data_IF_257785012528
#
_entry.id   IF_257785012528
#
_cell.length_a   1.000
_cell.length_b   1.000
_cell.length_c   1.000
_cell.angle_alpha   90.00
_cell.angle_beta   90.00
_cell.angle_gamma   90.00
#
_symmetry.space_group_name_H-M   'P 1'
#
loop_
_entity.id
_entity.type
_entity.pdbx_description
1 polymer ?
#
# COMPACT_ATOMS: atom_id res chain seq x y z
N UNK A 1 -28.14 -10.42 5.62
CA UNK A 1 -27.20 -9.35 5.21
C UNK A 1 -26.03 -9.65 5.11
N UNK A 2 -25.92 -9.10 3.83
CA UNK A 2 -24.15 -9.43 3.08
C UNK A 2 -23.42 -9.40 3.43
N UNK A 3 -22.15 -10.21 3.57
CA UNK A 3 -21.00 -9.80 4.63
C UNK A 3 -19.30 -10.18 3.70
N UNK A 4 -18.58 -9.28 3.88
CA UNK A 4 -16.75 -9.81 3.08
C UNK A 4 -16.86 -11.16 3.45
N UNK A 5 -16.37 -11.87 3.36
CA UNK A 5 -15.46 -13.52 3.32
C UNK A 5 -14.14 -13.30 2.87
N UNK A 6 -13.32 -13.54 3.41
CA UNK A 6 -11.90 -13.62 2.99
C UNK A 6 -11.83 -15.17 2.14
N UNK A 7 -11.57 -14.98 0.91
CA UNK A 7 -11.33 -16.23 0.18
C UNK A 7 -9.85 -16.69 -0.15
N UNK A 8 -8.79 -15.66 -0.82
CA UNK A 8 -7.62 -15.99 -0.89
C UNK A 8 -6.82 -14.67 -0.88
N UNK A 9 -5.58 -14.49 -0.82
CA UNK A 9 -4.77 -13.22 -0.31
C UNK A 9 -5.09 -12.46 -1.22
N UNK A 10 -5.35 -11.25 -0.30
CA UNK A 10 -5.76 -9.95 -0.68
C UNK A 10 -7.39 -10.10 -1.40
N UNK A 11 -7.61 -11.28 -1.87
CA UNK A 11 -9.13 -11.55 -2.25
C UNK A 11 -10.49 -11.27 -1.53
N UNK A 12 -11.46 -10.70 -1.24
CA UNK A 12 -12.78 -11.36 -0.40
C UNK A 12 -13.61 -11.53 -1.54
N UNK A 13 -14.29 -12.27 -1.51
CA UNK A 13 -15.61 -12.80 -1.57
C UNK A 13 -17.07 -12.27 -0.78
N UNK A 14 -18.37 -12.05 -1.53
CA UNK A 14 -19.55 -11.41 -1.04
C UNK A 14 -20.47 -13.25 -0.49
N UNK A 15 -19.94 -13.11 0.88
CA UNK A 15 -21.00 -13.80 1.54
C UNK A 15 -22.42 -13.66 1.65
N UNK A 16 -23.83 -14.25 0.64
CA UNK A 16 -24.64 -14.06 0.35
C UNK A 16 -25.91 -15.35 1.24
N UNK A 17 -27.15 -14.71 1.58
CA UNK A 17 -28.32 -15.89 1.49
C UNK A 17 -29.04 -15.86 0.51
N UNK A 18 -29.05 -14.72 -0.31
CA UNK A 18 -29.79 -15.01 -0.97
C UNK A 18 -29.27 -15.09 -2.82
N UNK A 19 -29.39 -15.63 -3.93
CA UNK A 19 -29.23 -15.67 -4.96
C UNK A 19 -29.24 -14.45 -5.74
N UNK A 20 -27.96 -14.22 -6.28
CA UNK A 20 -27.62 -12.46 -7.35
C UNK A 20 -27.26 -13.11 -8.68
N UNK A 21 -27.55 -12.26 -9.31
CA UNK A 21 -27.10 -12.55 -10.91
C UNK A 21 -25.84 -11.63 -11.27
N UNK A 22 -25.00 -11.67 -12.25
CA UNK A 22 -23.79 -10.71 -12.79
C UNK A 22 -24.41 -9.50 -12.87
N UNK A 23 -23.83 -8.26 -12.46
CA UNK A 23 -23.95 -6.95 -12.48
C UNK A 23 -24.89 -6.57 -11.60
N UNK A 24 -25.08 -7.14 -10.30
CA UNK A 24 -26.26 -7.16 -9.15
C UNK A 24 -25.67 -5.91 -8.48
N UNK A 25 -26.15 -5.07 -8.05
CA UNK A 25 -25.18 -4.06 -7.12
C UNK A 25 -25.91 -4.47 -5.88
N UNK A 26 -25.11 -5.02 -4.97
CA UNK A 26 -25.26 -5.53 -3.28
C UNK A 26 -24.49 -4.43 -2.47
N UNK A 27 -24.70 -4.42 -1.49
CA UNK A 27 -24.43 -3.87 -0.17
C UNK A 27 -24.20 -4.76 0.85
N UNK A 28 -22.65 -4.70 1.13
CA UNK A 28 -21.64 -5.58 1.97
C UNK A 28 -21.44 -4.54 3.32
N UNK A 29 -21.35 -4.89 4.56
CA UNK A 29 -21.10 -4.34 5.43
C UNK A 29 -19.72 -4.82 5.79
N UNK A 30 -18.16 -3.71 6.22
CA UNK A 30 -17.49 -4.21 6.93
C UNK A 30 -17.42 -4.52 7.93
N UNK A 31 -16.54 -5.25 8.65
CA UNK A 31 -16.46 -5.44 10.48
C UNK A 31 -16.20 -4.43 11.04
N UNK A 32 -16.50 -3.25 10.41
CA UNK A 32 -16.25 -1.58 11.31
C UNK A 32 -17.52 -1.17 10.96
N UNK A 33 -18.79 -1.96 10.36
CA UNK A 33 -19.75 -1.12 9.87
C UNK A 33 -20.34 -0.42 8.95
N UNK A 34 -18.92 -0.19 8.47
CA UNK A 34 -19.16 0.85 6.88
C UNK A 34 -19.88 0.07 5.88
N UNK A 35 -20.85 0.44 5.62
CA UNK A 35 -21.24 0.00 4.05
C UNK A 35 -20.68 0.36 2.68
N UNK A 36 -20.64 -0.50 2.11
CA UNK A 36 -20.35 -0.45 0.81
C UNK A 36 -20.71 -1.42 -0.23
N UNK A 37 -21.04 -0.42 -1.47
CA UNK A 37 -21.78 -0.94 -2.41
C UNK A 37 -20.59 -1.84 -3.58
N UNK A 38 -21.08 -3.16 -3.99
CA UNK A 38 -20.04 -3.95 -4.97
C UNK A 38 -21.42 -4.49 -6.14
N UNK A 39 -20.59 -4.69 -7.00
CA UNK A 39 -20.96 -5.11 -8.09
C UNK A 39 -20.77 -6.57 -8.34
N UNK A 40 -21.65 -7.57 -8.37
CA UNK A 40 -21.82 -9.10 -8.27
C UNK A 40 -20.72 -9.44 -9.54
N UNK A 41 -19.89 -10.13 -9.89
CA UNK A 41 -19.56 -10.76 -10.44
C UNK A 41 -19.68 -12.19 -11.07
N UNK A 42 -19.17 -13.08 -10.17
CA UNK A 42 -19.42 -14.74 -10.35
C UNK A 42 -19.51 -15.30 -9.41
N UNK A 43 -20.39 -16.46 -9.41
CA UNK A 43 -20.47 -17.31 -8.17
C UNK A 43 -19.63 -17.97 -8.00
N UNK A 44 -18.59 -18.41 -6.99
CA UNK A 44 -17.72 -18.47 -6.77
C UNK A 44 -18.05 -20.01 -6.55
N UNK A 45 -18.82 -20.18 -5.54
CA UNK A 45 -19.21 -20.99 -4.35
C UNK A 45 -20.78 -21.02 -3.75
N UNK A 46 -21.42 -22.43 -3.71
CA UNK A 46 -22.50 -22.31 -2.82
C UNK A 46 -22.42 -23.70 -1.87
N UNK A 47 -22.25 -23.28 -0.34
CA UNK A 47 -22.00 -24.08 0.98
C UNK A 47 -23.25 -23.63 1.59
N UNK A 48 -24.09 -24.62 2.41
CA UNK A 48 -24.85 -24.38 3.44
C UNK A 48 -25.86 -23.69 3.56
N UNK A 49 -26.70 -23.61 2.05
CA UNK A 49 -27.52 -22.56 1.77
C UNK A 49 -27.07 -20.90 1.73
N UNK A 50 -25.82 -20.67 1.46
CA UNK A 50 -25.01 -19.72 1.16
C UNK A 50 -24.47 -19.34 -0.20
N UNK A 51 -24.93 -18.11 -1.05
CA UNK A 51 -23.97 -18.21 -2.01
C UNK A 51 -22.90 -16.87 -1.77
N UNK A 52 -21.76 -17.85 -2.82
CA UNK A 52 -20.25 -16.79 -2.40
C UNK A 52 -20.07 -16.21 -3.65
N UNK A 53 -19.62 -14.83 -3.40
CA UNK A 53 -19.56 -14.41 -5.33
C UNK A 53 -18.39 -13.27 -5.02
N UNK A 54 -17.87 -13.74 -6.42
CA UNK A 54 -16.44 -12.42 -6.53
C UNK A 54 -17.24 -10.70 -6.74
N UNK A 55 -16.69 -9.81 -6.46
CA UNK A 55 -17.08 -8.83 -6.43
C UNK A 55 -16.00 -7.60 -6.79
N UNK A 56 -16.49 -6.53 -7.03
CA UNK A 56 -16.27 -5.28 -7.51
C UNK A 56 -16.67 -3.86 -6.90
N UNK A 57 -15.92 -3.93 -5.82
CA UNK A 57 -16.26 -2.57 -5.34
C UNK A 57 -16.71 -1.42 -6.03
N UNK A 58 -17.64 -0.78 -6.18
CA UNK A 58 -17.80 0.62 -6.97
C UNK A 58 -17.38 1.96 -6.93
N UNK A 59 -16.39 2.13 -5.45
CA UNK A 59 -15.30 3.20 -4.63
C UNK A 59 -14.85 3.60 -5.86
N UNK A 60 -14.83 4.68 -6.28
CA UNK A 60 -13.86 5.34 -6.83
C UNK A 60 -12.23 5.24 -7.01
N UNK A 61 -11.87 4.80 -5.66
CA UNK A 61 -10.56 4.47 -4.96
C UNK A 61 -10.30 3.39 -4.47
N UNK A 62 -9.20 2.77 -5.18
CA UNK A 62 -8.66 1.13 -4.44
C UNK A 62 -8.23 1.46 -2.92
N UNK A 63 -8.05 0.47 -2.22
CA UNK A 63 -7.66 0.49 -1.03
C UNK A 63 -6.37 0.67 -1.14
N UNK A 64 -5.12 0.60 -1.84
CA UNK A 64 -3.74 1.18 -2.10
C UNK A 64 -3.73 2.59 -2.52
N UNK A 65 -4.87 2.85 -2.93
CA UNK A 65 -5.06 4.29 -3.55
C UNK A 65 -5.08 5.29 -1.78
N UNK A 66 -6.30 4.83 -1.62
CA UNK A 66 -6.61 5.43 -0.38
C UNK A 66 -5.47 5.16 0.53
N UNK A 67 -4.49 4.38 0.36
CA UNK A 67 -3.19 4.20 1.90
C UNK A 67 -2.62 5.71 1.27
N UNK A 68 -2.44 5.29 -0.34
CA UNK A 68 -1.21 6.08 -0.53
C UNK A 68 -1.33 7.73 -0.33
N UNK A 69 -2.67 8.03 -1.07
CA UNK A 69 -3.32 9.17 -0.12
C UNK A 69 -3.50 9.61 1.07
N UNK A 70 -3.80 8.70 1.96
CA UNK A 70 -3.65 9.47 3.86
C UNK A 70 -1.98 9.47 4.39
N UNK A 71 -1.07 8.50 3.52
CA UNK A 71 0.30 8.90 3.70
C UNK A 71 0.83 9.91 3.45
N UNK A 72 0.24 10.12 1.86
CA UNK A 72 0.50 11.67 1.52
C UNK A 72 0.60 12.61 2.31
N UNK A 73 -0.88 12.68 2.96
CA UNK A 73 -1.45 14.10 3.71
C UNK A 73 -0.62 13.60 5.48
N UNK A 74 -0.22 12.48 5.18
CA UNK A 74 0.75 12.81 6.71
C UNK A 74 2.08 13.58 6.53
N UNK A 75 2.84 13.13 5.78
CA UNK A 75 3.66 13.78 4.52
C UNK A 75 3.58 14.89 5.10
N UNK A 76 3.01 15.89 4.35
CA UNK A 76 2.73 17.48 4.48
C UNK A 76 2.30 17.78 5.51
N UNK A 77 1.66 16.90 6.68
CA UNK A 77 1.46 17.58 7.47
C UNK A 77 2.40 17.49 8.21
N UNK A 78 3.58 16.94 8.24
CA UNK A 78 4.45 16.40 9.37
C UNK A 78 5.78 17.22 8.72
N UNK A 79 5.72 17.73 7.24
CA UNK A 79 6.81 18.51 6.90
C UNK A 79 6.38 20.11 7.22
N UNK A 80 5.05 20.11 7.02
CA UNK A 80 4.32 21.60 7.76
C UNK A 80 4.93 21.95 9.17
N UNK A 81 5.11 20.99 9.88
CA UNK A 81 5.35 21.21 11.37
C UNK A 81 6.80 21.20 11.15
N UNK A 82 7.93 20.79 10.68
CA UNK A 82 8.99 20.28 10.42
C UNK A 82 9.53 21.54 10.29
N UNK A 83 9.07 22.56 9.21
CA UNK A 83 9.10 23.96 9.34
C UNK A 83 8.44 25.27 9.97
N UNK A 84 7.54 24.65 10.49
CA UNK A 84 6.67 25.58 11.87
C UNK A 84 7.97 25.30 12.80
N UNK A 85 8.65 24.21 13.43
CA UNK A 85 9.43 24.01 14.22
C UNK A 85 10.98 24.82 14.07
N UNK A 86 11.32 24.62 12.73
CA UNK A 86 12.70 25.19 12.25
C UNK A 86 12.22 26.69 12.35
N UNK A 87 11.33 27.02 12.26
CA UNK A 87 11.09 28.77 12.22
C UNK A 87 10.98 29.36 13.33
N UNK A 88 10.12 28.39 14.49
CA UNK A 88 10.51 28.47 15.81
C UNK A 88 11.83 28.88 16.47
N UNK A 89 12.56 28.14 16.12
CA UNK A 89 14.30 27.68 16.13
C UNK A 89 15.27 29.14 16.43
N UNK A 90 14.84 29.99 15.00
CA UNK A 90 14.96 30.88 14.82
C UNK A 90 14.84 32.39 15.54
N UNK A 91 13.79 31.82 17.03
CA UNK A 91 14.27 32.91 17.93
C UNK A 91 15.24 33.69 18.07
N UNK A 92 15.25 35.16 18.02
CA UNK A 92 16.89 35.53 18.75
C UNK A 92 17.89 35.52 17.53
N UNK A 93 17.41 35.28 16.21
CA UNK A 93 18.56 35.22 15.30
C UNK A 93 19.68 36.49 15.05
N UNK A 94 18.75 37.39 14.97
CA UNK A 94 19.57 38.80 15.02
C UNK A 94 20.36 39.11 15.97
N UNK A 95 20.13 38.72 17.43
CA UNK A 95 21.16 38.75 18.25
C UNK A 95 22.01 37.83 18.01
N UNK A 96 21.68 36.80 18.04
CA UNK A 96 22.83 35.33 17.51
C UNK A 96 23.67 35.40 16.22
N UNK A 97 22.95 36.09 15.23
CA UNK A 97 24.40 36.08 14.26
C UNK A 97 25.55 36.83 14.48
N UNK A 98 25.14 38.03 15.75
CA UNK A 98 26.32 39.09 15.89
C UNK A 98 27.44 38.13 16.12
N UNK A 99 27.62 37.33 16.44
CA UNK A 99 28.34 35.92 16.87
C UNK A 99 28.84 36.27 18.48
N UNK A 100 28.57 37.11 19.65
CA UNK A 100 29.07 37.62 20.56
C UNK A 100 29.11 36.00 21.71
N UNK A 101 29.88 35.85 22.52
CA UNK A 101 29.93 34.96 23.10
C UNK A 101 29.67 35.05 24.48
N UNK A 102 28.94 34.25 24.85
CA UNK A 102 28.34 33.91 26.09
C UNK A 102 29.80 34.50 27.34
N UNK A 103 28.84 35.32 28.04
CA UNK A 103 29.70 36.72 28.67
C UNK A 103 29.42 35.66 30.47
N UNK A 104 30.64 34.69 31.15
CA UNK A 104 30.36 33.86 31.91
C UNK A 104 30.25 35.20 33.27
N UNK A 105 29.34 34.72 33.94
CA UNK A 105 28.80 35.75 35.74
C UNK A 105 28.74 36.80 34.81
N UNK A 106 27.74 37.70 33.66
CA UNK A 106 27.80 38.52 33.55
C UNK A 106 25.99 38.58 33.14
N UNK A 107 24.85 39.19 33.88
CA UNK A 107 23.68 39.19 34.16
C UNK A 107 23.36 38.29 33.15
N UNK A 108 23.39 39.06 31.87
CA UNK A 108 23.00 38.27 30.46
C UNK A 108 23.10 36.64 30.12
N UNK A 109 23.84 36.15 31.15
CA UNK A 109 24.45 34.80 30.67
C UNK A 109 23.44 33.82 30.53
N UNK A 110 22.26 34.26 31.79
CA UNK A 110 21.12 33.03 31.80
C UNK A 110 20.43 33.22 30.63
N UNK A 111 19.99 34.21 30.25
CA UNK A 111 18.95 34.04 29.07
C UNK A 111 19.57 34.11 27.60
N UNK A 112 21.24 34.44 27.46
CA UNK A 112 21.68 33.49 26.01
C UNK A 112 21.96 32.34 26.36
N UNK A 113 22.11 31.16 27.78
CA UNK A 113 22.07 30.20 27.47
C UNK A 113 20.80 29.76 27.52
N UNK A 114 19.48 29.84 27.88
CA UNK A 114 17.95 29.72 27.64
C UNK A 114 17.56 29.44 26.16
N UNK A 115 18.19 30.65 25.68
CA UNK A 115 18.11 30.78 24.06
C UNK A 115 18.24 29.66 23.50
N UNK A 116 19.69 29.52 23.25
CA UNK A 116 20.53 28.50 22.69
C UNK A 116 19.50 27.58 23.14
N UNK A 117 19.18 26.97 24.40
CA UNK A 117 19.22 26.03 24.63
C UNK A 117 17.77 25.82 24.08
N UNK A 118 16.97 26.60 23.60
CA UNK A 118 15.42 26.43 23.48
C UNK A 118 15.05 26.69 22.07
N UNK A 119 16.50 27.31 21.48
CA UNK A 119 16.16 26.73 19.74
C UNK A 119 17.04 25.66 19.60
N UNK A 120 17.60 25.19 20.24
CA UNK A 120 18.48 23.62 20.02
C UNK A 120 17.48 22.31 20.04
N UNK A 121 16.39 23.01 21.21
CA UNK A 121 15.16 21.52 21.43
C UNK A 121 14.10 22.04 20.66
N UNK A 122 13.91 23.14 19.71
CA UNK A 122 12.91 23.56 18.82
C UNK A 122 13.75 22.81 17.58
N UNK A 123 15.03 22.82 16.92
CA UNK A 123 15.33 22.86 16.02
C UNK A 123 15.30 20.89 16.31
N UNK A 124 15.33 20.82 17.48
CA UNK A 124 15.66 18.83 17.28
C UNK A 124 13.93 18.14 17.46
N UNK A 125 12.70 18.83 17.49
CA UNK A 125 11.72 18.99 17.32
C UNK A 125 11.87 19.00 15.82
N UNK A 126 11.91 20.03 15.10
CA UNK A 126 11.84 19.95 13.29
C UNK A 126 12.67 18.67 13.04
N UNK A 127 13.55 18.65 13.05
CA UNK A 127 13.93 16.87 12.53
C UNK A 127 13.62 15.62 12.76
N UNK A 128 13.13 15.73 13.93
CA UNK A 128 11.86 14.21 14.22
C UNK A 128 10.51 14.27 13.17
N UNK A 129 10.42 15.66 13.14
CA UNK A 129 8.81 15.68 12.08
C UNK A 129 9.32 15.68 10.81
N UNK A 130 11.03 15.73 10.40
CA UNK A 130 11.24 15.67 9.34
C UNK A 130 11.47 13.93 9.41
N UNK A 131 11.55 13.49 10.11
CA UNK A 131 11.93 11.78 9.74
C UNK A 131 10.55 11.20 9.31
N UNK A 132 9.76 11.72 10.79
CA UNK A 132 8.27 10.85 10.35
C UNK A 132 7.72 11.51 9.12
N UNK A 133 8.17 12.72 8.50
CA UNK A 133 7.57 13.18 7.29
C UNK A 133 7.93 11.98 6.39
N UNK A 134 9.30 11.94 6.27
CA UNK A 134 10.22 11.13 5.12
C UNK A 134 9.64 9.71 5.16
N UNK A 135 9.58 9.00 6.57
CA UNK A 135 9.11 7.85 6.41
C UNK A 135 7.40 7.37 6.40
N UNK A 136 6.68 8.57 6.26
CA UNK A 136 5.22 9.03 5.46
C UNK A 136 5.35 8.49 4.10
N UNK A 137 6.43 9.70 3.52
CA UNK A 137 6.63 9.04 1.84
C UNK A 137 6.98 8.43 1.60
N UNK A 138 8.27 7.31 2.25
CA UNK A 138 8.17 5.75 1.82
C UNK A 138 7.19 5.07 1.95
N UNK A 139 6.39 5.14 2.48
CA UNK A 139 4.97 4.43 2.94
C UNK A 139 3.65 5.10 1.92
N UNK A 140 3.91 6.01 1.51
CA UNK A 140 3.23 6.45 0.46
C UNK A 140 3.48 6.03 -1.17
N UNK A 141 4.28 6.14 -1.24
CA UNK A 141 5.13 5.44 -2.56
C UNK A 141 4.94 4.35 -2.21
N UNK A 142 5.60 3.25 -1.67
CA UNK A 142 5.33 1.96 -1.80
C UNK A 142 4.05 1.48 -1.90
N UNK A 143 2.47 2.06 -1.15
CA UNK A 143 1.47 2.31 -1.57
C UNK A 143 0.86 2.52 -2.89
N UNK A 144 1.53 3.31 -3.53
CA UNK A 144 1.49 3.64 -4.84
C UNK A 144 1.99 2.89 -5.94
N UNK A 145 3.09 2.25 -5.54
CA UNK A 145 3.24 1.12 -6.74
C UNK A 145 2.55 -0.29 -6.27
N UNK A 146 1.78 -0.71 -5.28
CA UNK A 146 1.30 -1.35 -4.73
C UNK A 146 -0.29 -1.20 -5.71
N UNK A 147 -0.78 0.07 -6.03
CA UNK A 147 -1.78 0.68 -6.68
C UNK A 147 -1.73 0.33 -7.87
N UNK A 148 -0.46 0.23 -8.57
CA UNK A 148 -0.47 -0.24 -9.95
C UNK A 148 -0.45 -1.71 -10.12
N UNK A 149 -0.11 -2.24 -9.25
CA UNK A 149 -0.13 -3.88 -9.36
C UNK A 149 -1.56 -4.42 -9.33
N UNK A 150 -1.60 -5.21 -10.55
CA UNK A 150 -2.42 -6.00 -11.10
C UNK A 150 -2.39 -7.02 -9.95
N UNK A 151 -3.54 -7.48 -8.88
CA UNK A 151 -3.43 -8.82 -8.40
C UNK A 151 -4.80 -9.68 -8.18
N UNK A 152 -5.27 -10.62 -8.02
CA UNK A 152 -6.44 -11.67 -8.36
C UNK A 152 -7.88 -10.86 -7.28
N UNK A 153 -7.62 -9.74 -7.04
CA UNK A 153 -8.78 -9.00 -6.38
C UNK A 153 -9.44 -8.11 -7.91
N UNK A 154 -9.22 -7.79 -8.82
CA UNK A 154 -9.24 -7.34 -9.59
C UNK A 154 -9.74 -8.26 -10.89
N UNK A 155 -10.83 -8.20 -11.87
CA UNK A 155 -11.09 -8.84 -12.94
C UNK A 155 -9.84 -8.96 -14.11
N UNK A 156 -9.33 -7.79 -14.71
CA UNK A 156 -8.32 -7.87 -15.11
C UNK A 156 -7.17 -9.06 -14.59
N UNK A 157 -7.09 -9.23 -13.89
CA UNK A 157 -6.08 -10.29 -13.22
C UNK A 157 -5.63 -11.18 -14.09
N UNK A 158 -6.91 -12.03 -14.51
CA UNK A 158 -7.28 -13.36 -15.23
C UNK A 158 -6.31 -13.31 -16.54
N UNK A 159 -6.45 -11.82 -17.42
CA UNK A 159 -5.39 -11.89 -18.99
C UNK A 159 -4.17 -11.50 -18.50
N UNK A 160 -3.87 -10.73 -17.24
CA UNK A 160 -2.74 -11.17 -16.70
C UNK A 160 -1.71 -12.07 -16.68
N UNK A 161 -2.29 -12.95 -16.04
CA UNK A 161 -1.51 -13.79 -15.41
C UNK A 161 -1.98 -14.93 -16.12
N UNK A 162 -2.57 -14.93 -17.34
CA UNK A 162 -2.36 -16.19 -18.35
C UNK A 162 -1.08 -15.67 -19.40
N UNK A 163 -1.14 -14.01 -19.87
CA UNK A 163 0.22 -13.59 -20.53
C UNK A 163 1.40 -14.32 -19.69
N UNK A 164 0.83 -13.65 -18.50
CA UNK A 164 2.60 -14.20 -17.84
C UNK A 164 2.79 -15.92 -17.40
N UNK A 165 2.16 -16.59 -17.49
CA UNK A 165 2.00 -17.93 -17.53
C UNK A 165 2.52 -18.35 -19.23
N UNK A 166 1.99 -17.93 -19.95
CA UNK A 166 2.22 -18.26 -21.44
C UNK A 166 3.98 -17.84 -21.45
N UNK A 167 4.63 -16.50 -21.01
CA UNK A 167 5.98 -16.21 -20.96
C UNK A 167 6.81 -17.26 -20.18
N UNK A 168 6.23 -17.36 -18.75
CA UNK A 168 6.65 -18.49 -17.79
C UNK A 168 7.14 -19.99 -18.64
N UNK A 169 5.83 -20.07 -19.00
CA UNK A 169 5.89 -21.89 -19.83
C UNK A 169 7.01 -21.30 -20.91
N UNK A 170 7.53 -20.83 -22.01
CA UNK A 170 7.87 -20.39 -23.02
C UNK A 170 9.53 -20.23 -22.20
N UNK A 171 10.27 -19.22 -21.03
CA UNK A 171 11.51 -19.44 -20.47
C UNK A 171 11.54 -20.77 -20.08
N UNK A 172 10.28 -21.45 -19.27
CA UNK A 172 10.77 -23.15 -19.31
C UNK A 172 11.30 -23.60 -20.22
N UNK A 173 10.89 -23.61 -21.01
CA UNK A 173 11.04 -24.36 -22.35
C UNK A 173 12.16 -24.38 -23.06
N UNK A 174 12.71 -23.14 -23.11
CA UNK A 174 13.97 -22.54 -23.46
C UNK A 174 14.61 -22.77 -22.38
N UNK A 175 14.88 -22.86 -21.27
CA UNK A 175 15.47 -23.40 -20.25
C UNK A 175 15.81 -24.77 -20.61
N UNK A 176 14.59 -25.86 -21.08
CA UNK A 176 15.14 -26.93 -21.32
C UNK A 176 15.69 -27.81 -22.28
N UNK A 177 15.28 -26.93 -23.25
CA UNK A 177 15.96 -27.18 -24.98
C UNK A 177 17.16 -26.68 -25.42
N UNK A 178 17.45 -25.89 -24.20
CA UNK A 178 18.96 -25.30 -24.72
C UNK A 178 19.13 -24.05 -24.94
N UNK A 179 17.87 -23.05 -25.56
CA UNK A 179 17.93 -22.01 -26.55
C UNK A 179 18.08 -21.12 -25.40
N UNK A 180 17.85 -20.76 -24.09
CA UNK A 180 18.14 -20.00 -23.00
C UNK A 180 19.40 -21.01 -21.78
N UNK A 181 20.34 -19.99 -22.06
CA UNK A 181 21.45 -20.34 -21.24
C UNK A 181 21.36 -20.49 -20.07
N UNK A 182 21.12 -21.25 -18.73
CA UNK A 182 20.84 -21.36 -17.65
C UNK A 182 22.17 -20.57 -16.98
N UNK A 183 21.67 -19.55 -15.88
CA UNK A 183 22.57 -18.67 -15.20
C UNK A 183 23.18 -19.78 -13.86
N UNK A 184 22.48 -20.35 -13.17
CA UNK A 184 22.59 -21.27 -12.63
C UNK A 184 22.47 -22.68 -12.62
N UNK A 185 22.60 -23.81 -11.33
CA UNK A 185 22.07 -25.00 -11.17
C UNK A 185 20.46 -24.77 -11.26
N UNK A 186 20.09 -23.81 -10.65
CA UNK A 186 18.33 -24.00 -10.36
C UNK A 186 17.87 -23.66 -10.89
N UNK A 187 18.34 -22.92 -12.09
CA UNK A 187 17.70 -21.93 -13.07
C UNK A 187 16.14 -22.97 -13.55
N UNK A 188 16.34 -24.12 -13.95
CA UNK A 188 14.94 -24.81 -14.12
C UNK A 188 13.90 -25.62 -13.00
N UNK A 189 14.64 -25.61 -12.32
CA UNK A 189 13.79 -25.50 -10.79
C UNK A 189 13.06 -24.32 -10.57
N UNK A 190 13.77 -22.89 -10.78
CA UNK A 190 12.94 -21.66 -10.47
C UNK A 190 11.83 -21.74 -11.69
N UNK A 191 12.31 -21.70 -12.75
CA UNK A 191 10.75 -21.98 -13.99
C UNK A 191 9.89 -22.51 -13.86
N UNK A 192 10.24 -23.67 -13.32
CA UNK A 192 9.27 -24.70 -12.96
C UNK A 192 8.11 -23.99 -12.13
N UNK A 193 8.95 -24.05 -11.02
CA UNK A 193 8.42 -23.64 -9.66
C UNK A 193 7.18 -21.92 -10.07
N UNK A 194 7.90 -21.30 -11.40
CA UNK A 194 6.84 -19.92 -11.83
C UNK A 194 6.12 -20.48 -12.67
N UNK A 195 5.86 -21.34 -13.14
CA UNK A 195 4.67 -21.92 -14.31
C UNK A 195 4.11 -22.64 -13.10
N UNK A 196 4.22 -23.20 -12.39
CA UNK A 196 3.71 -23.76 -11.10
C UNK A 196 2.66 -22.82 -10.31
N UNK A 197 3.40 -21.76 -10.16
CA UNK A 197 2.57 -20.78 -8.89
C UNK A 197 1.54 -20.01 -9.85
N UNK A 198 1.98 -19.72 -11.09
CA UNK A 198 1.37 -18.81 -12.08
C UNK A 198 -0.12 -19.48 -12.74
N UNK A 199 0.16 -20.98 -12.71
CA UNK A 199 -0.79 -21.72 -12.94
C UNK A 199 -2.04 -21.95 -11.81
N UNK A 200 -1.73 -22.10 -10.59
CA UNK A 200 -2.34 -21.83 -9.47
C UNK A 200 -3.27 -20.63 -9.55
N UNK A 201 -2.52 -19.43 -9.98
CA UNK A 201 -3.31 -17.95 -10.10
C UNK A 201 -4.10 -18.14 -11.09
N UNK A 202 -4.04 -19.07 -12.09
CA UNK A 202 -4.90 -18.70 -13.11
C UNK A 202 -6.02 -19.16 -13.19
N UNK A 203 -6.00 -19.92 -12.34
CA UNK A 203 -6.50 -21.40 -12.23
C UNK A 203 -7.79 -20.53 -10.91
N UNK A 204 -7.48 -19.88 -9.92
CA UNK A 204 -8.09 -18.60 -8.86
C UNK A 204 -9.10 -17.77 -9.92
N UNK A 205 -7.69 -17.11 -10.37
CA UNK A 205 -8.42 -15.61 -11.05
C UNK A 205 -10.19 -16.40 -11.98
N UNK A 206 -9.94 -17.88 -12.59
CA UNK A 206 -10.55 -18.58 -13.98
C UNK A 206 -11.80 -18.11 -12.48
N UNK A 207 -11.85 -19.26 -11.08
CA UNK A 207 -12.80 -19.08 -10.23
C UNK A 207 -13.62 -18.07 -10.11
N UNK A 208 -12.70 -16.90 -9.71
CA UNK A 208 -13.61 -15.58 -9.28
C UNK A 208 -13.87 -14.55 -10.90
N UNK A 209 -13.31 -14.56 -11.84
CA UNK A 209 -13.22 -13.93 -12.91
C UNK A 209 -13.62 -14.60 -14.21
N UNK A 210 -14.16 -15.87 -14.35
CA UNK A 210 -14.17 -16.19 -15.38
C UNK A 210 -15.81 -15.86 -16.10
N UNK A 211 -16.44 -15.84 -16.60
CA UNK A 211 -17.87 -15.17 -17.36
C UNK A 211 -18.53 -16.93 -17.64
#
# INVERSE_FOLDING_TARGET
MNKFKKYCENTFVAECETEHKREDLIILTTKYGKEVECEVFNLVASVNNKFYYSIVRTDDKSYAQRKAEKYKASATKHEAKSTEWYEKSQEGRDFLSLGEPIKIGHHSEARHRKLIDANWNRLGKSVVESEKAEEAKNKASYWEDKAEEINLSMPDSLEFYLYKLEEAKKRHQGLKDGSIKREHSYSLQYANKDVKNLTKKVALAQKLWAS
#
